data_IF_683782771668
#
_entry.id   IF_683782771668
#
_cell.length_a   1.000
_cell.length_b   1.000
_cell.length_c   1.000
_cell.angle_alpha   90.00
_cell.angle_beta   90.00
_cell.angle_gamma   90.00
#
_symmetry.space_group_name_H-M   'P 1'
#
loop_
_entity.id
_entity.type
_entity.pdbx_description
1 polymer ?
#
# COMPACT_ATOMS: atom_id res chain seq x y z
N UNK A 1 14.33 -2.88 12.35
CA UNK A 1 12.91 -2.33 11.48
C UNK A 1 12.95 -0.95 12.02
N UNK A 2 12.92 -0.04 11.20
CA UNK A 2 12.87 1.50 11.82
C UNK A 2 11.33 1.89 11.20
N UNK A 3 11.01 2.27 12.49
CA UNK A 3 9.79 3.50 13.07
C UNK A 3 9.08 4.43 11.40
N UNK A 4 10.23 4.65 10.81
CA UNK A 4 10.04 5.26 9.53
C UNK A 4 8.94 4.84 8.44
N UNK A 5 10.04 3.58 7.93
CA UNK A 5 9.42 2.75 7.02
C UNK A 5 7.69 2.50 7.27
N UNK A 6 7.08 2.64 8.98
CA UNK A 6 5.91 2.49 8.82
C UNK A 6 4.92 3.73 8.62
N UNK A 7 5.35 4.64 8.69
CA UNK A 7 4.81 6.02 8.55
C UNK A 7 5.33 6.45 7.23
N UNK A 8 6.48 5.84 6.34
CA UNK A 8 6.22 5.72 4.89
C UNK A 8 5.32 5.32 4.69
N UNK A 9 5.14 3.81 4.86
CA UNK A 9 3.97 3.08 4.70
C UNK A 9 2.72 3.56 4.43
N UNK A 10 2.29 3.83 5.72
CA UNK A 10 0.86 4.36 6.20
C UNK A 10 0.82 6.47 5.36
N UNK A 11 1.78 6.67 5.05
CA UNK A 11 1.36 8.49 4.35
C UNK A 11 1.84 7.83 2.77
N UNK A 12 2.13 6.94 2.38
CA UNK A 12 3.27 7.07 0.83
C UNK A 12 1.78 6.81 0.17
N UNK A 13 1.92 7.11 -1.08
CA UNK A 13 0.71 7.39 -2.27
C UNK A 13 1.48 6.43 -3.50
N UNK A 14 0.56 5.55 -4.13
CA UNK A 14 0.93 4.19 -4.76
C UNK A 14 1.08 5.66 -6.61
N UNK A 15 2.01 5.21 -6.93
CA UNK A 15 2.40 6.06 -8.28
C UNK A 15 1.81 6.07 -9.31
N UNK A 16 1.48 4.93 -9.50
CA UNK A 16 0.96 4.19 -10.76
C UNK A 16 0.18 3.11 -10.00
N UNK A 17 -0.53 2.49 -11.81
CA UNK A 17 -1.50 1.56 -11.62
C UNK A 17 -3.06 1.88 -11.91
N UNK A 18 -3.86 0.76 -11.06
CA UNK A 18 -5.20 0.85 -10.77
C UNK A 18 -5.51 1.94 -10.02
N UNK A 19 -4.55 2.02 -8.83
CA UNK A 19 -4.81 2.10 -7.35
C UNK A 19 -3.83 3.50 -7.14
N UNK A 20 -3.14 4.18 -8.31
CA UNK A 20 -2.76 5.51 -8.61
C UNK A 20 -3.83 6.73 -7.72
N UNK A 21 -2.35 7.19 -6.98
CA UNK A 21 -2.90 8.32 -6.23
C UNK A 21 -3.17 7.65 -4.36
N UNK A 22 -3.88 6.41 -4.09
CA UNK A 22 -4.18 5.86 -3.05
C UNK A 22 -3.16 5.37 -2.10
N UNK A 23 -3.25 5.36 -1.06
CA UNK A 23 -2.27 5.21 -0.35
C UNK A 23 -2.35 3.64 -0.21
N UNK A 24 -0.66 3.26 0.50
CA UNK A 24 -0.50 1.66 0.21
C UNK A 24 -1.10 0.86 1.47
N UNK A 25 -1.07 1.85 2.91
CA UNK A 25 -2.15 1.62 3.72
C UNK A 25 -3.55 1.03 3.32
N UNK A 26 -4.40 1.62 2.22
CA UNK A 26 -4.95 1.31 1.25
C UNK A 26 -5.57 0.70 0.38
N UNK A 27 -4.72 0.40 -0.23
CA UNK A 27 -4.25 -0.94 -1.05
C UNK A 27 -5.33 -2.32 -0.71
N UNK A 28 -6.13 -3.15 -1.99
CA UNK A 28 -6.84 -4.17 -1.15
C UNK A 28 -5.87 -5.49 -1.03
N UNK A 29 -5.89 -6.27 -0.40
CA UNK A 29 -4.98 -7.29 -0.25
C UNK A 29 -4.95 -8.42 -1.40
N UNK A 30 -5.65 -8.66 -2.49
CA UNK A 30 -5.72 -9.41 -3.65
C UNK A 30 -5.00 -8.74 -4.70
N UNK A 31 -4.50 -7.62 -4.35
CA UNK A 31 -3.91 -6.47 -5.19
C UNK A 31 -2.55 -6.45 -4.70
N UNK A 32 -1.97 -6.24 -3.51
CA UNK A 32 -0.97 -6.91 -2.68
C UNK A 32 -0.07 -8.80 -3.27
N UNK A 33 -1.35 -8.92 -3.07
CA UNK A 33 -0.58 -10.99 -3.32
C UNK A 33 -0.65 -11.07 -4.69
N UNK A 34 -1.33 -10.34 -5.80
CA UNK A 34 -1.00 -10.16 -7.05
C UNK A 34 0.27 -9.83 -7.64
N UNK A 35 0.72 -8.52 -7.04
CA UNK A 35 1.93 -8.35 -7.11
C UNK A 35 3.25 -9.46 -6.16
N UNK A 36 2.73 -10.07 -5.38
CA UNK A 36 3.80 -11.16 -5.00
C UNK A 36 4.32 -12.03 -5.68
N UNK A 37 2.75 -12.92 -5.96
CA UNK A 37 2.99 -13.23 -7.50
C UNK A 37 3.82 -13.01 -8.77
N UNK A 38 3.44 -11.72 -9.18
CA UNK A 38 4.18 -11.13 -10.10
C UNK A 38 6.04 -10.48 -9.99
N UNK A 39 5.99 -10.37 -9.04
CA UNK A 39 6.79 -9.30 -8.26
C UNK A 39 7.09 -8.17 -7.83
N UNK A 40 7.44 -8.07 -7.22
CA UNK A 40 7.47 -6.19 -6.65
C UNK A 40 8.25 -5.70 -7.60
N UNK A 41 8.06 -3.80 -7.88
CA UNK A 41 8.89 -3.77 -8.62
C UNK A 41 10.77 -2.88 -7.17
N UNK A 42 11.89 -2.55 -8.11
CA UNK A 42 13.38 -2.28 -7.26
C UNK A 42 12.33 -1.39 -6.77
N UNK A 43 13.69 -1.37 -5.83
CA UNK A 43 13.79 0.21 -4.82
C UNK A 43 12.53 0.02 -3.67
N UNK A 44 12.65 1.36 -3.20
CA UNK A 44 11.65 1.69 -1.78
C UNK A 44 10.67 1.09 -2.28
N UNK A 45 9.79 1.13 -3.22
CA UNK A 45 8.35 0.96 -3.06
C UNK A 45 8.09 -0.49 -3.39
N UNK A 46 9.03 -1.86 -3.95
CA UNK A 46 8.80 -2.74 -3.43
C UNK A 46 8.81 -3.47 -1.94
N UNK A 47 9.88 -2.92 -1.40
CA UNK A 47 10.47 -2.76 -0.13
C UNK A 47 8.61 -2.79 0.54
N UNK A 48 8.06 -1.40 0.22
CA UNK A 48 6.90 -0.87 0.98
C UNK A 48 5.66 -2.26 0.90
N UNK A 49 5.56 -2.10 -0.44
CA UNK A 49 4.30 -3.27 -1.23
C UNK A 49 4.70 -4.65 -0.30
N UNK A 50 5.85 -5.00 -0.10
CA UNK A 50 6.32 -6.51 0.51
C UNK A 50 6.20 -6.45 2.36
N UNK A 51 6.51 -5.50 2.71
CA UNK A 51 5.85 -4.93 4.36
C UNK A 51 4.75 -5.02 4.14
N UNK A 52 3.94 -4.16 3.76
CA UNK A 52 2.09 -4.26 3.65
C UNK A 52 1.72 -5.21 3.62
N UNK A 53 1.91 -6.45 2.61
CA UNK A 53 1.56 -7.38 2.42
C UNK A 53 1.65 -8.71 3.82
N UNK A 54 3.07 -8.34 4.31
CA UNK A 54 3.26 -9.24 5.60
C UNK A 54 2.51 -8.77 6.26
N UNK A 55 2.29 -7.23 7.11
CA UNK A 55 1.82 -6.90 7.93
C UNK A 55 -0.14 -6.97 7.56
N UNK A 56 -0.65 -7.55 6.65
CA UNK A 56 -1.52 -7.79 5.55
C UNK A 56 -2.01 -9.04 5.97
N UNK A 57 -1.02 -9.71 5.80
CA UNK A 57 -1.10 -11.24 5.81
C UNK A 57 -1.36 -11.65 7.92
N UNK A 58 -0.42 -10.09 8.76
CA UNK A 58 -0.59 -10.87 9.96
C UNK A 58 -1.53 -10.14 10.85
N UNK A 59 -2.64 -9.20 10.06
CA UNK A 59 -3.75 -8.63 10.57
C UNK A 59 -3.26 -7.41 11.04
N UNK A 60 -1.84 -7.07 11.06
CA UNK A 60 -1.26 -5.52 11.74
C UNK A 60 -1.62 -4.48 11.13
N UNK A 61 -2.62 -4.08 10.11
CA UNK A 61 -3.21 -3.41 9.55
C UNK A 61 -4.22 -2.20 10.26
N UNK A 62 -4.43 -2.50 11.56
CA UNK A 62 -5.35 -1.84 12.25
C UNK A 62 -3.93 -0.50 13.15
N UNK A 63 -3.02 -1.19 12.78
CA UNK A 63 -1.51 -0.09 13.56
C UNK A 63 -1.42 0.75 12.46
N UNK A 64 -2.03 1.25 11.20
CA UNK A 64 -2.14 1.95 10.49
C UNK A 64 -3.11 2.57 10.66
N UNK A 65 -3.92 2.78 11.17
CA UNK A 65 -5.38 3.58 10.94
C UNK A 65 -5.15 4.89 11.68
N UNK A 66 -4.22 4.54 12.81
CA UNK A 66 -3.84 6.01 13.58
C UNK A 66 -2.61 6.59 12.90
N UNK A 67 -2.19 6.09 12.50
CA UNK A 67 -0.55 6.82 11.29
C UNK A 67 -1.43 7.27 10.47
N UNK A 68 -2.64 6.96 9.60
CA UNK A 68 -3.13 7.13 8.65
C UNK A 68 -3.79 8.98 8.64
N UNK A 69 -2.92 9.70 7.39
CA UNK A 69 -3.78 10.76 7.66
C UNK A 69 -5.22 11.45 7.79
N UNK A 70 -5.98 12.37 8.68
CA UNK A 70 -7.80 12.20 8.44
C UNK A 70 -7.94 12.85 7.28
N UNK A 71 -7.18 13.30 6.20
CA UNK A 71 -8.19 13.70 5.15
C UNK A 71 -7.55 12.43 4.14
N UNK A 72 -7.88 11.44 4.10
CA UNK A 72 -7.68 10.02 3.12
C UNK A 72 -8.90 9.60 2.26
N UNK A 73 -9.53 11.23 1.51
CA UNK A 73 -10.10 10.94 0.18
C UNK A 73 -9.81 9.90 -0.53
N UNK A 74 -10.57 8.83 -0.33
CA UNK A 74 -10.44 7.42 -1.56
C UNK A 74 -10.59 7.88 -3.06
N UNK A 75 -9.05 8.40 -3.67
CA UNK A 75 -9.86 8.97 -4.93
C UNK A 75 -10.64 7.37 -5.56
N UNK A 76 -11.20 8.15 -7.08
CA UNK A 76 -11.75 7.14 -7.41
C UNK A 76 -11.31 5.93 -7.97
N UNK A 77 -11.61 4.49 -8.18
CA UNK A 77 -10.68 3.56 -8.82
C UNK A 77 -10.70 4.11 -9.86
N UNK A 78 -9.47 4.23 -10.70
CA UNK A 78 -9.00 4.38 -12.55
C UNK A 78 -9.92 3.10 -13.01
N UNK A 79 -10.64 3.41 -14.26
CA UNK A 79 -11.26 2.48 -14.83
C UNK A 79 -10.21 1.62 -15.24
N UNK A 80 -10.04 0.03 -15.49
CA UNK A 80 -9.50 -1.18 -16.05
C UNK A 80 -9.32 -0.36 -17.58
N UNK A 81 -8.34 -0.11 -18.29
CA UNK A 81 -8.52 -0.11 -19.47
C UNK A 81 -8.87 -0.83 -20.01
N UNK A 82 -10.07 -1.17 -20.56
CA UNK A 82 -10.52 -2.49 -21.97
C UNK A 82 -9.76 -2.24 -22.58
#
# INVERSE_FOLDING_TARGET
>A
MNHESLLKLARWKMPFGRYEGWLIAELPEPYLVWYSAKGFPDGELGQLLAMMLEMRANGLESLLQPLKPKDHSRPPMKPAKR
#
